data_IF_267078627167
#
_entry.id   IF_267078627167
#
_cell.length_a   1.000
_cell.length_b   1.000
_cell.length_c   1.000
_cell.angle_alpha   90.00
_cell.angle_beta   90.00
_cell.angle_gamma   90.00
#
_symmetry.space_group_name_H-M   'P 1'
#
loop_
_entity.id
_entity.type
_entity.pdbx_description
1 polymer ?
#
# COMPACT_ATOMS: atom_id res chain seq x y z
N UNK A 1 9.51 -42.69 -14.15
CA UNK A 1 9.69 -43.76 -15.12
C UNK A 1 9.01 -44.95 -14.73
N UNK A 2 8.22 -45.76 -15.13
CA UNK A 2 7.51 -46.69 -14.79
C UNK A 2 8.63 -48.55 -15.81
N UNK A 3 8.60 -49.63 -15.27
CA UNK A 3 9.71 -50.23 -15.09
C UNK A 3 10.33 -51.24 -16.10
N UNK A 4 10.91 -52.03 -16.41
CA UNK A 4 11.33 -53.57 -16.67
C UNK A 4 12.33 -53.47 -17.80
N UNK A 5 13.44 -54.56 -17.04
CA UNK A 5 14.22 -55.38 -17.91
C UNK A 5 15.36 -55.67 -16.73
N UNK A 6 14.96 -56.73 -15.81
CA UNK A 6 15.42 -58.33 -16.00
C UNK A 6 17.37 -58.49 -16.39
N UNK A 7 18.31 -58.47 -14.91
CA UNK A 7 18.92 -59.56 -14.65
C UNK A 7 20.18 -59.94 -16.41
N UNK A 8 21.04 -59.39 -15.83
CA UNK A 8 22.04 -60.77 -15.57
C UNK A 8 23.62 -60.28 -15.67
N UNK A 9 24.15 -61.15 -14.98
CA UNK A 9 25.05 -61.72 -13.92
C UNK A 9 26.65 -61.20 -14.97
N UNK A 10 27.31 -60.46 -13.81
CA UNK A 10 28.79 -61.22 -14.14
C UNK A 10 30.23 -60.58 -13.69
N UNK A 11 30.41 -60.72 -12.60
CA UNK A 11 31.59 -59.88 -12.26
C UNK A 11 32.51 -61.37 -11.90
N UNK A 12 33.71 -61.67 -11.87
CA UNK A 12 34.26 -60.34 -11.27
C UNK A 12 35.89 -60.91 -11.98
N UNK A 13 37.07 -60.33 -11.40
CA UNK A 13 37.42 -59.92 -10.24
C UNK A 13 38.97 -58.94 -9.80
N UNK A 14 38.70 -58.75 -9.09
CA UNK A 14 40.17 -58.45 -7.96
C UNK A 14 41.46 -56.88 -7.75
N UNK A 15 41.90 -56.88 -6.75
CA UNK A 15 43.40 -56.20 -6.71
C UNK A 15 43.28 -54.74 -6.67
N UNK A 16 43.68 -54.16 -5.88
CA UNK A 16 44.49 -54.25 -4.68
C UNK A 16 44.65 -52.66 -4.19
N UNK A 17 44.84 -52.38 -2.84
CA UNK A 17 45.16 -51.42 -1.72
C UNK A 17 45.86 -51.01 -1.88
N UNK A 18 46.44 -49.58 -1.57
CA UNK A 18 47.69 -48.95 -1.02
C UNK A 18 47.90 -47.40 -2.08
N UNK A 19 47.47 -45.98 -1.08
CA UNK A 19 48.19 -45.53 -0.06
C UNK A 19 49.39 -44.87 -0.83
N UNK A 20 49.61 -43.92 -0.39
CA UNK A 20 50.75 -42.83 -0.68
C UNK A 20 51.46 -42.16 -1.83
N UNK A 21 51.48 -41.14 -2.00
CA UNK A 21 52.97 -39.91 -2.77
C UNK A 21 52.87 -38.65 -2.60
N UNK A 22 53.64 -37.97 -1.79
CA UNK A 22 53.18 -36.47 -1.64
C UNK A 22 53.49 -35.64 -2.34
N UNK A 23 52.93 -34.32 -1.69
CA UNK A 23 53.24 -32.50 -2.82
C UNK A 23 54.55 -31.76 -2.99
N UNK A 24 54.52 -31.86 -4.30
CA UNK A 24 55.75 -30.76 -4.74
C UNK A 24 55.86 -31.07 -5.91
N UNK A 25 56.04 -29.62 -6.72
CA UNK A 25 56.78 -29.31 -7.44
C UNK A 25 56.04 -30.13 -9.16
N UNK A 26 55.13 -29.25 -10.17
CA UNK A 26 56.21 -28.97 -10.91
C UNK A 26 55.63 -27.59 -11.60
N UNK A 27 55.84 -26.65 -11.80
CA UNK A 27 56.59 -25.64 -12.30
C UNK A 27 56.49 -25.24 -13.64
N UNK A 28 55.85 -24.74 -14.51
CA UNK A 28 56.25 -23.97 -15.72
C UNK A 28 57.35 -24.63 -17.06
N UNK A 29 56.18 -23.93 -18.29
CA UNK A 29 57.64 -23.86 -18.83
C UNK A 29 57.72 -23.79 -19.94
N UNK A 30 57.29 -23.70 -21.17
CA UNK A 30 57.92 -23.53 -22.54
C UNK A 30 57.37 -24.54 -24.23
N UNK A 31 57.07 -23.62 -24.87
CA UNK A 31 57.16 -23.58 -26.37
C UNK A 31 58.04 -24.46 -27.01
N UNK A 32 57.22 -25.10 -28.41
CA UNK A 32 57.37 -25.44 -29.59
C UNK A 32 56.55 -24.91 -30.74
N UNK A 33 57.30 -23.72 -31.41
CA UNK A 33 56.37 -23.23 -32.46
C UNK A 33 56.38 -23.74 -33.72
N UNK A 34 55.48 -24.13 -34.52
CA UNK A 34 55.09 -23.45 -36.17
C UNK A 34 53.94 -24.53 -36.82
N UNK A 35 53.01 -24.09 -37.43
CA UNK A 35 52.93 -23.56 -38.75
C UNK A 35 51.38 -23.13 -38.65
N UNK A 36 52.21 -21.30 -39.85
CA UNK A 36 50.87 -20.77 -40.38
C UNK A 36 50.36 -21.24 -41.44
N UNK A 37 48.99 -20.89 -41.66
CA UNK A 37 48.62 -20.02 -42.57
C UNK A 37 46.72 -20.52 -42.77
N UNK A 38 45.56 -19.97 -42.39
CA UNK A 38 44.51 -19.46 -43.21
C UNK A 38 43.78 -19.00 -42.42
N UNK A 39 43.16 -17.54 -42.49
CA UNK A 39 41.96 -16.75 -42.38
C UNK A 39 40.91 -17.61 -42.22
N UNK A 40 40.02 -18.14 -41.36
CA UNK A 40 38.67 -18.36 -41.37
C UNK A 40 38.20 -17.38 -40.65
N UNK A 41 37.52 -16.41 -41.08
CA UNK A 41 36.28 -15.43 -40.23
C UNK A 41 35.16 -15.86 -40.23
N UNK A 42 35.00 -16.46 -38.87
CA UNK A 42 33.49 -17.52 -38.71
C UNK A 42 33.42 -17.75 -37.04
N UNK A 43 32.68 -17.15 -36.47
CA UNK A 43 31.90 -17.38 -35.61
C UNK A 43 32.64 -17.99 -34.17
N UNK A 44 32.99 -17.11 -33.07
CA UNK A 44 33.48 -17.48 -31.61
C UNK A 44 31.90 -17.87 -31.04
N UNK A 45 31.73 -18.83 -30.92
CA UNK A 45 30.45 -19.74 -30.14
C UNK A 45 30.28 -18.77 -28.96
N UNK A 46 29.44 -18.06 -28.74
CA UNK A 46 28.71 -17.61 -27.73
C UNK A 46 28.23 -18.40 -26.85
N UNK A 47 29.09 -18.81 -25.77
CA UNK A 47 28.96 -19.79 -25.06
C UNK A 47 28.10 -19.20 -23.84
N UNK A 48 26.84 -18.57 -23.66
CA UNK A 48 26.26 -18.11 -22.63
C UNK A 48 26.42 -19.15 -21.59
N UNK A 49 27.37 -19.03 -20.95
CA UNK A 49 27.80 -19.48 -19.61
C UNK A 49 26.31 -19.16 -18.45
N UNK A 50 25.40 -20.76 -18.56
CA UNK A 50 24.44 -20.54 -18.02
C UNK A 50 24.21 -20.10 -16.64
N UNK A 51 23.77 -19.15 -16.35
CA UNK A 51 23.53 -18.23 -15.05
C UNK A 51 22.96 -19.37 -14.38
N UNK A 52 23.82 -20.06 -13.24
CA UNK A 52 23.22 -20.68 -12.01
C UNK A 52 21.98 -19.67 -11.89
N UNK A 53 21.13 -20.27 -11.88
CA UNK A 53 19.54 -19.85 -11.40
C UNK A 53 19.98 -20.20 -10.07
N UNK A 54 20.45 -19.14 -9.06
CA UNK A 54 20.39 -19.20 -7.77
C UNK A 54 18.44 -19.90 -7.61
N UNK A 55 18.40 -20.83 -7.23
CA UNK A 55 17.23 -21.29 -6.42
C UNK A 55 16.66 -20.04 -6.06
N UNK A 56 15.67 -19.20 -5.75
CA UNK A 56 15.13 -18.63 -4.93
C UNK A 56 13.66 -19.40 -4.13
N UNK A 57 14.26 -18.79 -2.56
CA UNK A 57 13.23 -19.72 -1.80
C UNK A 57 11.88 -19.95 -2.26
N UNK A 58 11.40 -21.11 -2.17
CA UNK A 58 10.17 -21.44 -2.66
C UNK A 58 9.00 -20.94 -2.43
N UNK A 59 8.97 -20.13 -1.47
CA UNK A 59 8.57 -18.65 -0.81
C UNK A 59 8.02 -17.44 -1.55
N UNK A 60 9.63 -17.33 -1.79
CA UNK A 60 10.08 -15.85 -2.75
C UNK A 60 9.00 -16.13 -3.85
N UNK A 61 9.73 -17.01 -4.73
CA UNK A 61 8.79 -17.29 -5.97
C UNK A 61 7.50 -17.37 -5.78
N UNK A 62 6.49 -17.91 -4.40
CA UNK A 62 5.25 -17.95 -4.60
C UNK A 62 4.81 -16.64 -4.08
N UNK A 63 5.22 -15.61 -3.77
CA UNK A 63 5.11 -14.47 -3.08
C UNK A 63 5.59 -14.02 -4.90
N UNK A 64 6.62 -13.63 -5.37
CA UNK A 64 6.34 -12.83 -6.80
C UNK A 64 4.62 -13.91 -7.38
N UNK A 65 5.03 -14.87 -7.83
CA UNK A 65 3.79 -15.11 -8.63
C UNK A 65 1.91 -14.50 -7.86
N UNK A 66 2.03 -14.71 -6.39
CA UNK A 66 1.01 -13.79 -5.86
C UNK A 66 1.02 -12.30 -5.89
N UNK A 67 2.27 -11.49 -6.29
CA UNK A 67 2.29 -9.75 -6.65
C UNK A 67 2.00 -10.13 -7.75
N UNK A 68 2.48 -10.78 -8.72
CA UNK A 68 1.45 -11.13 -10.19
C UNK A 68 0.56 -10.89 -10.43
N UNK A 69 -0.14 -11.57 -10.01
CA UNK A 69 -1.62 -11.55 -10.62
C UNK A 69 -2.27 -10.61 -9.63
N UNK A 70 -2.07 -10.17 -8.49
CA UNK A 70 -2.78 -9.16 -7.77
C UNK A 70 -2.23 -7.60 -8.61
N UNK A 71 -1.40 -7.69 -9.21
CA UNK A 71 -0.97 -6.60 -9.89
C UNK A 71 -2.00 -6.27 -10.99
N UNK A 72 -3.06 -7.26 -11.67
CA UNK A 72 -4.23 -6.89 -12.39
C UNK A 72 -5.39 -6.98 -11.78
N UNK A 73 -5.42 -6.42 -10.17
CA UNK A 73 -6.53 -6.20 -9.53
C UNK A 73 -7.10 -5.06 -9.81
N UNK A 74 -8.28 -5.34 -9.83
CA UNK A 74 -8.72 -3.22 -10.95
C UNK A 74 -9.10 -3.81 -12.02
N UNK A 75 -8.11 -3.98 -12.91
CA UNK A 75 -8.28 -3.93 -14.24
C UNK A 75 -9.37 -4.35 -15.17
N UNK A 76 -10.37 -5.68 -14.56
CA UNK A 76 -11.33 -6.64 -14.82
C UNK A 76 -12.13 -6.69 -13.79
N UNK A 77 -13.37 -6.00 -13.83
CA UNK A 77 -14.46 -5.83 -12.54
C UNK A 77 -14.81 -6.99 -12.30
N UNK A 78 -14.88 -8.18 -13.23
CA UNK A 78 -15.45 -9.71 -12.84
C UNK A 78 -14.54 -10.53 -12.19
N UNK A 79 -13.30 -9.91 -12.44
CA UNK A 79 -12.19 -11.08 -11.87
C UNK A 79 -11.93 -10.49 -10.16
N UNK A 80 -11.98 -9.56 -9.61
CA UNK A 80 -11.78 -8.55 -8.67
C UNK A 80 -11.85 -9.63 -6.96
N UNK A 81 -13.22 -10.02 -7.69
CA UNK A 81 -13.55 -11.52 -6.40
C UNK A 81 -12.94 -12.47 -6.57
N UNK A 82 -12.52 -13.01 -7.21
CA UNK A 82 -11.27 -14.20 -7.63
C UNK A 82 -10.61 -13.89 -7.06
N UNK A 83 -9.63 -12.68 -7.32
CA UNK A 83 -7.92 -12.58 -7.04
C UNK A 83 -8.31 -11.72 -5.36
N UNK A 84 -9.60 -11.21 -4.70
CA UNK A 84 -9.97 -10.89 -3.40
C UNK A 84 -9.47 -12.25 -2.85
N UNK A 85 -10.23 -13.33 -3.26
CA UNK A 85 -10.71 -14.50 -2.57
C UNK A 85 -9.33 -15.66 -2.56
N UNK A 86 -8.44 -15.96 -3.83
CA UNK A 86 -7.52 -16.63 -3.76
C UNK A 86 -6.78 -15.79 -3.32
N UNK A 87 -6.32 -14.39 -3.50
CA UNK A 87 -4.93 -13.83 -3.06
C UNK A 87 -4.84 -13.96 -1.63
N UNK A 88 -6.30 -13.33 -0.94
CA UNK A 88 -6.68 -13.96 0.68
C UNK A 88 -5.71 -15.01 1.20
N UNK A 89 -6.45 -16.18 1.02
CA UNK A 89 -6.47 -17.39 1.07
C UNK A 89 -5.04 -17.46 0.97
N UNK A 90 -3.75 -17.34 -0.11
CA UNK A 90 -2.85 -16.97 -0.30
C UNK A 90 -2.02 -16.66 0.85
N UNK A 91 -2.33 -15.12 0.73
CA UNK A 91 -1.57 -14.94 1.69
C UNK A 91 -1.72 -15.22 3.38
N UNK A 92 -2.99 -15.83 3.89
CA UNK A 92 -3.46 -16.13 4.99
C UNK A 92 -2.49 -17.04 4.89
N UNK A 93 -2.66 -18.58 4.39
CA UNK A 93 -1.80 -19.53 4.51
C UNK A 93 -0.21 -19.83 4.53
N UNK A 94 0.28 -18.14 3.87
CA UNK A 94 1.92 -18.46 4.00
C UNK A 94 2.28 -17.11 4.64
N UNK A 95 1.43 -16.97 5.39
CA UNK A 95 1.72 -15.32 6.13
C UNK A 95 2.93 -15.48 7.19
N UNK A 96 3.08 -17.16 7.56
CA UNK A 96 4.04 -17.41 8.83
C UNK A 96 5.50 -17.30 8.30
N UNK A 97 5.35 -17.50 7.28
CA UNK A 97 7.11 -17.71 6.82
C UNK A 97 7.69 -15.72 6.81
N UNK A 98 8.65 -16.01 7.49
CA UNK A 98 9.21 -13.84 7.08
C UNK A 98 9.30 -13.74 5.98
N UNK A 99 9.73 -14.66 4.65
CA UNK A 99 10.61 -14.18 3.81
C UNK A 99 9.46 -13.60 2.54
N UNK A 100 7.97 -14.58 2.83
CA UNK A 100 6.95 -14.52 2.06
C UNK A 100 6.41 -13.19 2.42
N UNK A 101 5.93 -12.98 3.78
CA UNK A 101 5.70 -11.61 4.87
C UNK A 101 6.15 -10.24 4.23
N UNK A 102 7.28 -10.45 4.65
CA UNK A 102 8.06 -9.38 4.11
C UNK A 102 8.14 -8.87 2.37
N UNK A 103 8.27 -9.72 1.54
CA UNK A 103 7.56 -9.33 0.09
C UNK A 103 6.57 -8.74 0.14
N UNK A 104 5.45 -9.64 0.76
CA UNK A 104 4.41 -8.82 0.44
C UNK A 104 3.58 -7.84 1.41
N UNK A 105 4.17 -7.40 1.87
CA UNK A 105 4.64 -5.74 2.84
C UNK A 105 5.07 -5.45 2.10
N UNK A 106 6.25 -5.53 1.54
CA UNK A 106 7.18 -4.01 0.66
C UNK A 106 6.44 -3.92 -0.73
N UNK A 107 5.72 -5.48 -1.44
CA UNK A 107 4.71 -4.72 -2.58
C UNK A 107 3.32 -4.29 -2.13
N UNK A 108 3.04 -4.17 -0.83
CA UNK A 108 1.79 -3.60 -0.53
C UNK A 108 2.90 -1.28 -0.60
N UNK A 109 3.66 -1.95 0.19
CA UNK A 109 4.57 -0.36 0.21
C UNK A 109 4.49 0.18 -1.04
N UNK A 110 4.93 -0.77 -2.09
CA UNK A 110 5.37 -0.42 -3.54
C UNK A 110 3.88 0.03 -4.18
N UNK A 111 2.75 -0.26 -3.86
CA UNK A 111 1.40 -0.59 -4.37
C UNK A 111 0.69 1.18 -3.96
N UNK A 112 0.99 1.55 -3.05
CA UNK A 112 0.79 2.47 -1.81
C UNK A 112 1.53 3.83 -2.46
N UNK A 113 3.16 3.72 -2.99
CA UNK A 113 3.87 4.77 -3.30
C UNK A 113 3.55 4.81 -5.41
N UNK A 114 3.66 3.74 -5.79
CA UNK A 114 3.61 3.82 -7.27
C UNK A 114 2.09 3.59 -8.13
N UNK A 115 1.39 2.90 -6.94
CA UNK A 115 -0.04 2.78 -8.08
C UNK A 115 -0.91 3.30 -7.18
N UNK A 116 -0.77 4.61 -6.54
CA UNK A 116 -1.68 4.96 -5.74
C UNK A 116 -3.39 4.53 -5.91
N UNK A 117 -3.25 5.37 -7.78
CA UNK A 117 -5.13 4.87 -7.90
C UNK A 117 -5.60 3.61 -7.91
N UNK A 118 -4.62 2.57 -7.53
CA UNK A 118 -4.78 1.43 -6.89
C UNK A 118 -5.17 0.88 -5.49
N UNK A 119 -4.83 2.05 -4.73
CA UNK A 119 -4.63 1.86 -2.92
C UNK A 119 -5.93 2.05 -2.61
N UNK A 120 -6.87 1.69 -2.93
CA UNK A 120 -8.48 1.55 -2.45
C UNK A 120 -9.16 0.18 -2.49
N UNK A 121 -8.46 -0.39 -4.14
CA UNK A 121 -8.73 -2.02 -4.34
C UNK A 121 -7.79 -2.68 -3.05
N UNK A 122 -6.63 -1.91 -3.17
CA UNK A 122 -5.95 -2.87 -2.16
C UNK A 122 -5.71 -3.37 -0.79
N UNK A 123 -6.64 -2.21 -0.03
CA UNK A 123 -7.36 -1.80 1.26
C UNK A 123 -8.17 -2.65 1.24
N UNK A 124 -9.05 -3.16 0.41
CA UNK A 124 -10.11 -3.97 0.22
C UNK A 124 -9.70 -5.88 0.38
N UNK A 125 -8.69 -5.74 0.32
CA UNK A 125 -7.66 -6.58 -0.05
C UNK A 125 -7.05 -7.29 1.54
N UNK A 126 -6.70 -6.32 1.84
CA UNK A 126 -5.96 -5.98 3.17
C UNK A 126 -7.01 -6.22 4.24
N UNK A 127 -8.26 -5.50 4.45
CA UNK A 127 -9.28 -5.81 5.31
C UNK A 127 -10.04 -7.31 4.95
N UNK A 128 -9.81 -7.87 4.12
CA UNK A 128 -10.74 -9.24 4.04
C UNK A 128 -9.73 -10.05 4.55
N UNK A 129 -8.22 -9.97 4.50
CA UNK A 129 -7.04 -10.80 5.05
C UNK A 129 -6.88 -10.70 6.47
N UNK A 130 -7.37 -9.56 7.01
CA UNK A 130 -7.66 -9.07 8.87
C UNK A 130 -8.63 -9.66 9.11
N UNK A 131 -9.78 -9.69 8.26
CA UNK A 131 -10.53 -10.95 9.01
C UNK A 131 -10.51 -11.94 8.58
N UNK A 132 -9.82 -12.75 7.86
CA UNK A 132 -9.40 -14.32 7.79
C UNK A 132 -8.28 -14.60 9.08
N UNK A 133 -7.59 -13.35 9.02
CA UNK A 133 -6.05 -13.95 9.88
C UNK A 133 -5.87 -12.01 10.53
N UNK A 134 -6.11 -11.70 12.15
CA UNK A 134 -5.93 -10.84 12.56
C UNK A 134 -4.53 -10.00 12.72
N UNK A 135 -3.26 -11.11 12.86
CA UNK A 135 -2.17 -10.91 13.22
C UNK A 135 -1.40 -10.27 11.43
N UNK A 136 -2.17 -10.81 10.62
CA UNK A 136 -1.98 -9.98 9.08
C UNK A 136 -2.53 -8.03 9.04
N UNK A 137 -3.18 -7.98 9.81
CA UNK A 137 -4.04 -6.69 10.28
C UNK A 137 -2.95 -5.90 11.26
N UNK A 138 -2.48 -6.85 12.03
CA UNK A 138 -1.70 -6.34 12.89
C UNK A 138 0.00 -6.13 12.39
N UNK A 139 0.44 -6.95 11.54
CA UNK A 139 2.16 -6.56 10.83
C UNK A 139 1.67 -5.90 9.62
N UNK A 140 0.43 -5.09 9.21
CA UNK A 140 0.26 -4.37 8.21
C UNK A 140 0.35 -3.27 8.71
N UNK A 141 -0.61 -2.70 9.75
CA UNK A 141 -0.44 -1.41 10.38
C UNK A 141 0.67 -0.97 11.29
N UNK A 142 1.69 -2.13 11.67
CA UNK A 142 3.41 -1.64 12.56
C UNK A 142 3.84 -1.56 11.42
N UNK A 143 3.71 -2.23 10.29
CA UNK A 143 4.92 -1.71 9.20
C UNK A 143 4.67 -0.82 8.69
N UNK A 144 3.26 -0.20 8.41
CA UNK A 144 2.87 0.81 7.94
C UNK A 144 2.98 2.30 8.75
N UNK A 145 3.10 2.19 10.09
CA UNK A 145 3.74 2.91 10.99
C UNK A 145 4.90 3.30 10.97
N UNK A 146 5.80 2.32 10.85
CA UNK A 146 7.48 2.08 10.63
C UNK A 146 8.08 2.69 9.58
N UNK A 147 7.23 2.53 8.70
CA UNK A 147 7.67 3.45 7.75
C UNK A 147 7.19 4.97 7.57
N UNK A 148 6.23 5.57 8.29
CA UNK A 148 5.96 6.65 8.27
C UNK A 148 6.98 7.43 9.36
N UNK A 149 7.09 6.55 10.59
CA UNK A 149 7.76 6.91 11.28
C UNK A 149 9.85 7.20 10.58
N UNK A 150 9.94 6.38 9.77
CA UNK A 150 11.24 6.11 9.15
C UNK A 150 11.57 7.98 8.37
N UNK A 151 10.58 8.32 7.95
CA UNK A 151 10.36 9.46 7.09
C UNK A 151 10.80 10.26 8.11
N UNK A 152 10.01 10.85 9.09
CA UNK A 152 9.93 11.68 10.02
C UNK A 152 11.64 11.37 11.22
N UNK A 153 12.32 10.42 11.26
CA UNK A 153 13.54 9.89 11.80
C UNK A 153 14.28 10.95 10.90
N UNK A 154 14.11 10.56 8.96
CA UNK A 154 15.02 10.79 8.82
C UNK A 154 15.21 12.67 8.58
N UNK A 155 14.07 12.68 8.44
CA UNK A 155 13.98 14.45 8.71
C UNK A 155 14.83 14.84 9.90
N UNK A 156 14.60 13.80 11.36
CA UNK A 156 15.19 14.75 12.24
C UNK A 156 17.15 14.46 12.16
N UNK A 157 17.45 13.83 11.13
CA UNK A 157 18.68 13.69 10.55
C UNK A 157 19.14 12.65 11.68
N UNK A 158 18.38 11.80 12.36
CA UNK A 158 18.36 10.74 13.39
C UNK A 158 18.84 9.32 12.59
N UNK A 159 18.48 9.30 11.55
CA UNK A 159 19.15 8.26 10.51
C UNK A 159 20.12 7.70 10.64
N UNK A 160 20.83 7.31 11.67
CA UNK A 160 21.97 5.65 11.91
C UNK A 160 21.89 5.53 10.57
N UNK A 161 22.88 5.46 9.39
CA UNK A 161 23.06 4.32 8.66
C UNK A 161 22.81 3.00 9.15
N UNK A 162 21.30 2.50 8.64
CA UNK A 162 21.15 1.53 9.20
C UNK A 162 22.15 0.13 7.74
N UNK A 163 23.24 -0.08 8.42
CA UNK A 163 24.17 -0.72 7.74
C UNK A 163 23.04 -2.08 7.46
N UNK A 164 22.85 -2.30 6.52
CA UNK A 164 22.33 -4.09 6.11
C UNK A 164 23.00 -4.66 6.86
N UNK A 165 22.63 -5.78 7.63
CA UNK A 165 23.49 -6.94 7.77
C UNK A 165 23.96 -7.85 6.90
N UNK A 166 23.07 -7.62 5.49
CA UNK A 166 24.01 -8.25 4.24
C UNK A 166 24.92 -8.08 3.65
N UNK A 167 25.12 -6.80 4.04
CA UNK A 167 26.26 -6.09 3.16
C UNK A 167 26.39 -5.10 1.66
N UNK A 168 24.82 -5.63 1.47
CA UNK A 168 24.49 -5.05 -0.35
C UNK A 168 24.47 -3.26 -0.07
N UNK A 169 25.97 -2.79 -0.38
CA UNK A 169 26.31 -1.49 -0.48
C UNK A 169 25.62 -1.08 -1.99
N UNK A 170 24.16 -1.21 -1.96
CA UNK A 170 23.64 -0.12 -3.26
C UNK A 170 22.73 -1.31 -3.81
N UNK A 171 21.71 -2.44 -3.04
CA UNK A 171 20.50 -2.76 -3.79
C UNK A 171 19.19 -2.02 -3.16
N UNK A 172 18.52 -1.16 -4.09
CA UNK A 172 17.85 -0.58 -4.29
C UNK A 172 16.20 -1.59 -4.14
N UNK A 173 16.00 -1.46 -2.44
CA UNK A 173 14.94 -2.82 -2.14
C UNK A 173 13.88 -2.64 -0.89
N UNK A 174 14.47 -1.04 -0.26
CA UNK A 174 13.45 -0.92 0.83
C UNK A 174 13.06 0.69 -0.06
N UNK A 175 12.14 1.00 0.60
CA UNK A 175 10.84 2.12 0.81
C UNK A 175 11.99 3.45 0.45
N UNK A 176 13.57 3.60 0.83
CA UNK A 176 14.58 4.10 1.04
C UNK A 176 14.77 5.07 -0.49
N UNK A 177 13.79 4.48 -1.41
CA UNK A 177 13.47 5.72 -2.57
C UNK A 177 12.60 6.77 -2.31
N UNK A 178 13.35 7.86 -1.94
CA UNK A 178 12.73 9.21 -1.62
C UNK A 178 12.66 9.24 0.08
N UNK A 179 13.13 10.01 0.62
CA UNK A 179 13.04 10.51 2.03
C UNK A 179 11.89 12.06 1.49
N UNK A 180 10.76 11.65 1.80
CA UNK A 180 9.94 12.59 1.10
C UNK A 180 8.68 12.76 1.92
N UNK A 181 8.26 14.03 1.53
CA UNK A 181 6.55 14.39 2.20
C UNK A 181 5.25 13.76 1.18
N UNK A 182 5.58 13.20 0.21
CA UNK A 182 4.21 12.88 -0.89
C UNK A 182 4.07 11.28 -0.07
N UNK A 183 5.16 10.19 0.44
CA UNK A 183 5.27 9.22 1.20
C UNK A 183 4.24 9.35 2.25
N UNK A 184 4.90 10.61 2.80
CA UNK A 184 3.58 10.30 4.35
C UNK A 184 2.13 10.55 4.53
N UNK A 185 1.95 11.62 3.09
CA UNK A 185 0.62 11.58 2.51
C UNK A 185 -0.15 10.45 2.01
N UNK A 186 0.46 9.77 1.42
CA UNK A 186 -0.02 8.31 0.90
C UNK A 186 0.30 7.31 1.64
N UNK A 187 0.82 7.05 2.69
CA UNK A 187 0.39 6.41 3.73
C UNK A 187 -0.20 6.61 4.79
N UNK A 188 -0.54 8.22 4.66
CA UNK A 188 -1.86 8.42 5.26
C UNK A 188 -2.76 7.92 4.58
N UNK A 189 -3.28 8.30 3.41
CA UNK A 189 -4.04 7.68 3.11
C UNK A 189 -4.72 6.59 3.09
N UNK A 190 -3.65 5.43 3.07
CA UNK A 190 -3.82 4.08 3.36
C UNK A 190 -4.26 3.64 4.26
N UNK A 191 -3.82 4.51 5.74
CA UNK A 191 -4.32 4.43 6.96
C UNK A 191 -5.92 4.86 6.90
N UNK A 192 -6.35 6.01 6.33
CA UNK A 192 -7.48 6.57 6.22
C UNK A 192 -8.49 5.57 5.58
N UNK A 193 -7.87 4.51 4.49
CA UNK A 193 -8.39 3.26 3.55
C UNK A 193 -8.96 2.16 4.75
N UNK A 194 -8.05 2.23 5.54
CA UNK A 194 -7.56 0.91 6.85
C UNK A 194 -8.66 1.58 7.98
N UNK A 195 -9.11 2.33 8.10
CA UNK A 195 -9.77 3.02 9.45
C UNK A 195 -10.71 1.53 9.75
N UNK A 196 -11.59 0.94 9.25
CA UNK A 196 -12.59 -0.06 10.04
C UNK A 196 -11.40 -0.98 11.03
N UNK A 197 -10.56 -1.30 10.90
CA UNK A 197 -9.67 -1.85 11.34
C UNK A 197 -8.50 -1.44 12.35
N UNK A 198 -8.56 -0.32 12.67
CA UNK A 198 -7.64 0.52 13.13
C UNK A 198 -8.61 1.07 14.61
N UNK A 199 -8.25 0.46 15.94
CA UNK A 199 -8.79 0.83 16.98
C UNK A 199 -8.66 2.39 17.47
N UNK A 200 -7.84 2.95 16.92
CA UNK A 200 -7.79 4.64 17.95
C UNK A 200 -7.33 5.21 16.64
N UNK A 201 -8.25 5.12 15.95
CA UNK A 201 -8.17 5.99 14.58
C UNK A 201 -8.39 7.19 14.86
N UNK A 202 -8.48 8.51 16.06
CA UNK A 202 -8.25 9.31 16.19
C UNK A 202 -6.75 10.04 16.39
N UNK A 203 -5.66 9.02 16.89
CA UNK A 203 -4.65 9.16 16.52
C UNK A 203 -4.28 9.48 15.14
N UNK A 204 -4.68 8.54 13.99
CA UNK A 204 -4.68 9.79 12.44
C UNK A 204 -5.41 10.63 11.92
N UNK A 205 -6.31 10.65 12.73
CA UNK A 205 -6.87 11.99 12.54
C UNK A 205 -6.40 13.28 13.13
N UNK A 206 -5.67 13.06 14.46
CA UNK A 206 -4.87 14.10 14.92
C UNK A 206 -3.72 14.53 14.18
N UNK A 207 -2.81 13.51 13.74
CA UNK A 207 -1.41 13.37 12.28
C UNK A 207 -2.21 14.34 11.42
N UNK A 208 -3.57 14.35 10.62
CA UNK A 208 -3.70 15.27 9.58
C UNK A 208 -4.12 16.51 10.09
N UNK A 209 -4.80 16.65 11.56
CA UNK A 209 -4.68 18.10 11.77
C UNK A 209 -3.54 18.89 12.15
N UNK A 210 -2.38 17.62 13.03
CA UNK A 210 -1.18 18.66 13.37
C UNK A 210 -0.53 19.37 11.69
N UNK A 211 -0.35 18.22 10.95
CA UNK A 211 0.06 18.81 9.41
C UNK A 211 -0.25 19.60 8.77
N UNK A 212 -1.53 20.02 9.01
CA UNK A 212 -2.69 21.13 8.36
C UNK A 212 -2.46 22.57 9.48
N UNK A 213 -2.47 22.01 10.81
CA UNK A 213 -2.28 23.20 11.61
C UNK A 213 -0.39 23.96 11.23
N UNK A 214 0.41 22.48 11.08
CA UNK A 214 1.36 23.09 10.61
C UNK A 214 1.74 23.91 9.55
N UNK A 215 1.07 23.35 8.14
CA UNK A 215 0.67 23.98 7.27
C UNK A 215 0.82 25.85 6.96
N UNK A 216 -0.22 25.79 8.25
CA UNK A 216 -0.97 27.42 8.41
C UNK A 216 0.54 28.04 9.35
N UNK A 217 0.98 27.32 10.47
CA UNK A 217 1.54 28.23 10.75
C UNK A 217 2.85 28.91 9.83
N UNK A 218 3.52 27.85 9.26
CA UNK A 218 4.75 27.65 7.90
C UNK A 218 3.87 29.10 7.35
N UNK A 219 2.80 28.83 6.87
CA UNK A 219 1.94 29.82 5.81
C UNK A 219 2.30 31.39 6.28
N UNK A 220 1.97 31.14 7.77
CA UNK A 220 1.49 32.51 8.52
C UNK A 220 2.78 33.16 8.97
N UNK A 221 4.35 32.69 9.05
CA UNK A 221 5.60 33.30 9.38
C UNK A 221 6.30 33.83 8.43
N UNK A 222 5.60 33.31 7.34
CA UNK A 222 6.49 34.36 6.15
C UNK A 222 5.48 35.18 5.46
N UNK A 223 6.21 36.21 5.16
CA UNK A 223 5.28 37.05 4.07
C UNK A 223 5.08 37.00 2.96
N UNK A 224 5.81 35.78 2.28
CA UNK A 224 5.88 35.01 0.95
C UNK A 224 5.42 34.05 0.92
N UNK A 225 4.78 33.27 -0.35
CA UNK A 225 4.89 31.66 -0.65
C UNK A 225 6.10 30.89 -0.24
N UNK A 226 4.92 30.04 0.98
CA UNK A 226 5.68 28.79 1.25
C UNK A 226 5.39 27.84 0.66
N UNK A 227 6.56 27.23 -0.58
CA UNK A 227 6.23 26.19 -0.99
C UNK A 227 5.60 24.71 -0.19
N UNK A 228 6.32 24.17 0.98
CA UNK A 228 6.30 23.33 1.40
C UNK A 228 4.82 23.22 2.29
N UNK A 229 4.28 24.62 2.71
CA UNK A 229 2.97 24.37 3.46
C UNK A 229 1.84 24.83 2.53
N UNK A 230 1.96 25.17 1.35
CA UNK A 230 0.91 24.73 0.36
C UNK A 230 0.89 23.17 -0.50
N UNK A 231 2.06 22.38 -0.60
CA UNK A 231 1.91 21.27 -0.61
C UNK A 231 1.03 20.41 0.72
N UNK A 232 1.81 20.64 1.88
CA UNK A 232 0.99 20.11 2.93
C UNK A 232 -0.66 20.38 3.39
N UNK A 233 -0.68 21.75 3.01
CA UNK A 233 -2.23 22.28 3.15
C UNK A 233 -2.99 20.99 1.80
N UNK A 234 -2.56 21.14 0.97
CA UNK A 234 -3.48 20.88 -0.14
C UNK A 234 -3.15 19.44 -0.57
N UNK A 235 -2.49 18.94 -0.19
CA UNK A 235 -2.46 17.17 -0.11
C UNK A 235 -3.50 16.38 0.84
N UNK A 236 -3.14 17.31 2.14
CA UNK A 236 -3.97 16.45 3.47
C UNK A 236 -5.02 16.66 3.37
N UNK A 237 -5.67 17.85 2.71
CA UNK A 237 -7.02 18.31 1.89
C UNK A 237 -7.57 17.25 1.48
N UNK A 238 -6.72 16.70 0.03
CA UNK A 238 -7.47 16.05 -1.08
C UNK A 238 -7.42 14.76 -0.19
N UNK A 239 -6.33 14.37 0.40
CA UNK A 239 -6.46 13.05 1.38
C UNK A 239 -7.64 12.61 2.33
N UNK A 240 -8.20 13.83 3.23
CA UNK A 240 -9.48 14.10 3.99
C UNK A 240 -10.48 12.38 3.88
N UNK A 241 -10.72 12.47 2.41
CA UNK A 241 -11.77 12.17 2.07
C UNK A 241 -11.69 10.31 2.29
N UNK A 242 -10.21 10.01 1.93
CA UNK A 242 -10.17 8.71 2.28
C UNK A 242 -10.15 7.78 3.21
N UNK A 243 -10.30 8.57 4.31
CA UNK A 243 -10.78 8.31 5.73
C UNK A 243 -12.23 7.36 5.49
N UNK A 244 -13.16 8.24 4.44
CA UNK A 244 -14.48 7.69 4.42
C UNK A 244 -14.57 6.84 3.82
N UNK A 245 -14.09 6.34 2.60
CA UNK A 245 -14.27 5.22 1.66
C UNK A 245 -14.59 4.13 2.57
N UNK A 246 -14.52 3.76 2.97
CA UNK A 246 -14.67 2.07 3.68
C UNK A 246 -15.16 2.76 5.31
N UNK A 247 -15.45 3.39 5.74
CA UNK A 247 -15.91 3.83 7.27
C UNK A 247 -17.54 3.83 7.13
N UNK A 248 -18.15 3.34 7.82
CA UNK A 248 -19.63 3.60 7.94
C UNK A 248 -19.75 4.65 8.90
N UNK A 249 -19.10 5.25 9.74
CA UNK A 249 -19.48 5.74 11.13
C UNK A 249 -19.68 7.49 10.87
N UNK A 250 -20.63 8.08 11.16
CA UNK A 250 -20.47 9.58 11.48
C UNK A 250 -19.75 10.30 11.73
N UNK A 251 -19.39 9.64 13.07
CA UNK A 251 -18.29 10.46 13.82
C UNK A 251 -16.52 11.03 13.20
N UNK A 252 -16.40 9.95 12.20
CA UNK A 252 -15.18 10.18 11.75
C UNK A 252 -15.47 11.59 10.70
N UNK A 253 -16.61 11.43 9.88
CA UNK A 253 -16.80 12.82 9.10
C UNK A 253 -17.10 13.99 10.17
N UNK A 254 -17.73 13.96 11.07
CA UNK A 254 -17.55 15.49 11.95
C UNK A 254 -16.08 15.86 12.61
N UNK A 255 -15.11 14.86 12.99
CA UNK A 255 -14.17 15.18 13.26
C UNK A 255 -13.14 16.09 11.84
N UNK A 256 -13.41 15.83 10.86
CA UNK A 256 -12.95 15.98 9.31
C UNK A 256 -13.10 17.63 8.89
N UNK A 257 -14.13 17.57 9.55
CA UNK A 257 -15.04 18.65 9.10
C UNK A 257 -14.69 19.78 9.74
N UNK A 258 -14.10 19.65 11.41
CA UNK A 258 -13.88 20.38 12.32
C UNK A 258 -12.32 21.09 12.09
N UNK A 259 -11.66 19.90 11.09
CA UNK A 259 -10.21 19.97 10.07
C UNK A 259 -10.26 20.96 9.47
N UNK A 260 -11.10 20.56 8.45
CA UNK A 260 -11.55 21.65 7.23
C UNK A 260 -11.80 23.07 7.87
N UNK A 261 -12.28 23.42 8.83
CA UNK A 261 -12.80 24.41 9.43
C UNK A 261 -12.21 25.57 9.81
N UNK A 262 -10.79 24.51 10.87
CA UNK A 262 -9.53 25.18 11.04
C UNK A 262 -8.61 25.58 9.58
N UNK A 263 -8.53 24.46 8.65
CA UNK A 263 -7.70 24.64 7.58
C UNK A 263 -8.52 26.01 6.33
N UNK A 264 -9.54 26.72 6.91
CA UNK A 264 -9.82 28.08 6.14
C UNK A 264 -9.16 29.03 6.67
N UNK A 265 -8.31 28.79 8.37
CA UNK A 265 -7.36 29.95 8.22
C UNK A 265 -5.67 30.30 7.23
N UNK A 266 -5.89 29.01 6.45
CA UNK A 266 -4.62 29.34 5.62
C UNK A 266 -4.46 30.40 4.87
N UNK A 267 -3.65 31.15 5.13
CA UNK A 267 -3.42 32.64 3.88
C UNK A 267 -2.83 32.33 3.08
N UNK A 268 -3.73 32.01 1.72
CA UNK A 268 -2.93 31.82 0.24
C UNK A 268 -2.24 33.06 0.05
N UNK A 269 -0.80 32.75 -0.16
CA UNK A 269 -0.05 34.01 -1.00
C UNK A 269 0.33 33.66 -2.36
N UNK A 270 0.60 34.91 -2.99
CA UNK A 270 0.93 34.44 -4.57
C UNK A 270 2.64 35.52 -4.47
N UNK A 271 3.43 34.95 -5.31
CA UNK A 271 4.43 35.60 -5.36
C UNK A 271 4.81 36.37 -6.51
N UNK A 272 5.81 36.98 -6.33
CA UNK A 272 6.41 37.88 -7.24
C UNK A 272 7.19 37.22 -8.42
N UNK A 273 7.25 37.15 -9.61
CA UNK A 273 6.87 36.11 -10.75
C UNK A 273 6.26 35.27 -11.02
N UNK A 274 5.35 34.66 -10.78
CA UNK A 274 4.35 33.59 -11.18
C UNK A 274 3.90 33.97 -12.30
N UNK A 275 3.87 35.11 -12.96
CA UNK A 275 3.68 35.80 -14.40
C UNK A 275 4.52 34.75 -15.72
N UNK A 276 6.02 34.44 -15.15
CA UNK A 276 6.67 33.52 -15.85
C UNK A 276 6.85 32.40 -15.88
N UNK A 277 5.66 31.88 -15.36
CA UNK A 277 5.44 30.33 -15.38
C UNK A 277 4.02 30.39 -16.06
N UNK A 278 3.30 31.52 -16.39
CA UNK A 278 1.79 31.09 -16.75
C UNK A 278 2.18 30.44 -17.53
N UNK A 279 1.48 29.78 -18.10
CA UNK A 279 1.29 28.96 -19.48
C UNK A 279 0.37 30.53 -20.47
N UNK A 280 1.64 30.01 -21.86
CA UNK A 280 0.31 31.21 -23.06
C UNK A 280 -1.00 30.35 -24.01
N UNK A 281 -2.24 30.76 -23.43
CA UNK A 281 -3.24 30.24 -23.73
C UNK A 281 -3.83 30.94 -25.07
N UNK A 282 -3.68 30.48 -26.22
CA UNK A 282 -4.43 31.33 -26.97
C UNK A 282 -6.30 31.26 -27.04
N UNK A 283 -6.78 31.80 -27.39
CA UNK A 283 -8.14 32.22 -27.85
C UNK A 283 -9.32 31.34 -27.62
N UNK A 284 -9.23 30.48 -26.60
CA UNK A 284 -10.44 30.01 -25.77
C UNK A 284 -9.85 29.51 -24.85
N UNK A 285 -8.68 28.52 -24.03
CA UNK A 285 -8.86 27.60 -22.88
C UNK A 285 -8.80 28.30 -21.43
N UNK A 286 -9.23 27.57 -20.58
CA UNK A 286 -9.06 28.40 -19.11
C UNK A 286 -8.21 27.91 -18.52
N UNK A 287 -7.06 29.06 -17.69
CA UNK A 287 -6.18 29.00 -17.00
C UNK A 287 -6.56 28.91 -15.65
N UNK A 288 -6.71 28.30 -14.75
CA UNK A 288 -6.71 28.68 -12.97
C UNK A 288 -5.30 28.05 -12.59
N UNK A 289 -5.12 29.70 -12.17
CA UNK A 289 -4.07 29.17 -11.39
C UNK A 289 -4.10 28.28 -9.47
N UNK A 290 -3.40 27.56 -9.25
CA UNK A 290 -3.24 27.13 -8.12
C UNK A 290 -3.62 27.33 -6.98
N UNK A 291 -3.44 29.14 -6.28
CA UNK A 291 -3.74 29.95 -5.50
C UNK A 291 -5.51 30.31 -5.92
N UNK A 292 -5.89 30.12 -7.10
CA UNK A 292 -7.59 30.33 -6.94
C UNK A 292 -7.73 28.41 -6.71
N UNK A 293 -7.29 27.48 -6.70
CA UNK A 293 -7.57 26.25 -6.13
C UNK A 293 -7.03 26.20 -4.95
N UNK A 294 -6.80 26.29 -4.09
CA UNK A 294 -6.03 26.69 -2.72
C UNK A 294 -7.29 27.32 -1.84
N UNK A 295 -7.81 28.21 -2.38
CA UNK A 295 -8.67 28.88 -1.60
C UNK A 295 -9.99 28.37 -1.37
N UNK A 296 -10.05 27.86 -2.78
CA UNK A 296 -11.87 27.28 -2.67
C UNK A 296 -11.61 25.43 -2.40
N UNK A 297 -10.23 24.90 -2.01
CA UNK A 297 -10.14 23.44 -1.43
C UNK A 297 -10.76 22.95 -0.17
N UNK A 298 -10.91 24.20 0.45
CA UNK A 298 -11.46 23.60 2.14
C UNK A 298 -13.10 23.36 1.80
N UNK A 299 -13.22 24.25 0.95
CA UNK A 299 -15.23 24.09 0.84
C UNK A 299 -15.18 23.06 -0.41
N UNK A 300 -14.76 22.68 -1.63
CA UNK A 300 -14.57 21.70 -2.63
C UNK A 300 -14.47 20.32 -1.43
N UNK A 301 -13.54 19.99 -0.54
CA UNK A 301 -13.71 19.19 0.27
C UNK A 301 -14.70 18.71 0.98
N UNK A 302 -15.03 19.67 2.01
CA UNK A 302 -16.24 19.70 2.91
C UNK A 302 -17.85 19.39 2.18
N UNK A 303 -17.88 19.81 1.00
CA UNK A 303 -19.13 19.32 -0.05
C UNK A 303 -18.53 17.92 -0.23
N UNK A 304 -17.70 17.55 -0.78
CA UNK A 304 -17.55 16.24 -1.49
C UNK A 304 -17.22 15.22 -0.06
N UNK A 305 -17.06 15.38 1.51
CA UNK A 305 -17.38 14.28 1.94
C UNK A 305 -19.05 13.95 2.52
N UNK A 306 -19.71 15.05 1.71
CA UNK A 306 -20.94 14.39 1.60
C UNK A 306 -21.53 13.73 0.38
N UNK A 307 -21.17 14.10 -0.34
CA UNK A 307 -21.12 13.06 -2.12
C UNK A 307 -20.55 11.10 -1.90
N UNK A 308 -19.15 11.50 -1.73
CA UNK A 308 -18.60 10.42 -1.35
C UNK A 308 -18.44 9.62 -3.09
N UNK A 309 -18.73 9.86 -3.90
CA UNK A 309 -19.24 9.33 -4.99
C UNK A 309 -18.10 8.83 -6.31
N UNK A 310 -17.30 9.47 -5.98
CA UNK A 310 -15.79 9.17 -6.97
C UNK A 310 -15.21 7.48 -6.59
N UNK A 311 -15.02 6.88 -5.29
CA UNK A 311 -14.16 6.19 -4.49
C UNK A 311 -15.55 4.60 -4.90
N UNK A 312 -14.48 3.85 -5.78
CA UNK A 312 -14.74 2.73 -6.16
C UNK A 312 -15.44 1.85 -4.40
N UNK A 313 -16.75 1.47 -4.47
CA UNK A 313 -17.12 0.76 -3.26
C UNK A 313 -16.89 -0.86 -2.92
N UNK A 314 -15.46 -0.45 -2.14
CA UNK A 314 -14.85 -1.84 -2.15
C UNK A 314 -15.94 -2.36 -1.50
N UNK A 315 -16.19 -2.18 -0.85
CA UNK A 315 -17.21 -3.04 0.60
C UNK A 315 -18.20 -3.55 0.12
N UNK A 316 -19.04 -3.16 -1.04
CA UNK A 316 -19.87 -3.94 -1.86
C UNK A 316 -19.35 -5.30 -2.30
N UNK A 317 -18.05 -5.43 -2.82
CA UNK A 317 -17.31 -6.53 -3.18
C UNK A 317 -16.52 -7.25 -1.88
N UNK A 318 -16.29 -6.79 -0.65
CA UNK A 318 -15.95 -7.58 0.16
C UNK A 318 -16.39 -7.77 1.67
N UNK A 319 -17.74 -6.77 2.01
CA UNK A 319 -18.60 -7.29 3.23
C UNK A 319 -19.06 -8.82 2.89
N UNK A 320 -19.39 -9.14 1.90
CA UNK A 320 -20.31 -10.04 1.60
C UNK A 320 -19.15 -11.32 2.32
N UNK A 321 -17.83 -10.97 1.22
CA UNK A 321 -17.08 -12.32 1.44
C UNK A 321 -16.15 -11.94 2.94
N UNK A 322 -16.07 -11.13 3.76
CA UNK A 322 -15.68 -11.23 5.22
C UNK A 322 -17.10 -11.50 6.19
N UNK A 323 -18.37 -11.70 5.65
CA UNK A 323 -19.12 -12.18 6.56
C UNK A 323 -19.11 -13.12 6.67
N UNK A 324 -19.13 -14.19 5.06
CA UNK A 324 -19.02 -15.48 5.36
C UNK A 324 -17.82 -15.87 5.33
N UNK A 325 -16.81 -15.19 6.21
CA UNK A 325 -14.99 -15.89 6.67
C UNK A 325 -15.88 -15.79 8.16
N UNK A 326 -16.72 -14.73 8.55
CA UNK A 326 -16.97 -14.62 10.01
C UNK A 326 -18.11 -15.50 10.54
N UNK A 327 -18.52 -15.79 9.74
CA UNK A 327 -19.47 -17.11 9.88
C UNK A 327 -19.04 -18.89 9.92
N UNK A 328 -18.45 -18.16 9.21
CA UNK A 328 -17.31 -20.05 8.85
C UNK A 328 -16.79 -20.43 10.47
N UNK A 329 -15.90 -18.98 10.84
CA UNK A 329 -15.02 -18.64 12.05
C UNK A 329 -15.78 -19.58 13.46
N UNK A 330 -16.98 -18.57 12.76
CA UNK A 330 -18.13 -19.46 14.56
C UNK A 330 -18.65 -20.63 14.49
N UNK A 331 -18.78 -21.21 13.21
CA UNK A 331 -19.20 -22.32 13.09
C UNK A 331 -17.78 -23.72 13.42
N UNK A 332 -16.83 -23.19 13.16
CA UNK A 332 -15.64 -23.89 13.74
C UNK A 332 -15.46 -23.94 15.03
N UNK A 333 -15.31 -22.67 16.16
CA UNK A 333 -15.61 -22.01 17.63
C UNK A 333 -16.67 -22.98 18.00
N UNK A 334 -17.69 -22.96 17.53
CA UNK A 334 -19.06 -23.98 18.15
C UNK A 334 -18.36 -25.52 17.65
N UNK A 335 -18.20 -25.77 17.29
CA UNK A 335 -17.51 -27.27 16.80
C UNK A 335 -16.49 -27.44 18.28
N UNK A 336 -15.33 -26.80 18.41
CA UNK A 336 -14.74 -27.23 19.17
C UNK A 336 -14.83 -26.86 20.40
N UNK A 337 -15.65 -26.12 21.14
CA UNK A 337 -16.41 -26.18 22.65
C UNK A 337 -17.70 -27.51 22.17
N UNK A 338 -17.85 -28.32 21.48
CA UNK A 338 -18.93 -29.05 21.50
C UNK A 338 -17.52 -30.45 21.73
N UNK A 339 -16.71 -30.42 21.36
CA UNK A 339 -15.53 -31.65 21.10
C UNK A 339 -15.16 -31.63 22.50
N UNK A 340 -14.78 -30.59 23.01
CA UNK A 340 -13.97 -30.01 24.36
C UNK A 340 -15.25 -30.66 25.88
N UNK A 341 -16.89 -30.15 25.51
CA UNK A 341 -17.81 -30.77 26.27
C UNK A 341 -17.87 -32.12 26.23
N UNK A 342 -17.75 -33.03 24.82
CA UNK A 342 -17.92 -34.51 24.77
C UNK A 342 -16.56 -34.96 25.61
N UNK A 343 -15.25 -34.72 25.53
CA UNK A 343 -14.19 -34.88 26.25
C UNK A 343 -14.11 -34.92 27.56
N UNK A 344 -15.11 -34.06 28.55
CA UNK A 344 -15.18 -33.74 29.90
C UNK A 344 -16.14 -35.12 30.28
N UNK A 345 -16.99 -35.58 29.22
CA UNK A 345 -18.09 -36.38 29.81
C UNK A 345 -18.11 -38.22 29.55
N UNK A 346 -16.51 -38.46 29.19
CA UNK A 346 -16.22 -39.87 28.83
C UNK A 346 -16.28 -40.20 30.87
N UNK A 347 -17.03 -39.95 31.35
CA UNK A 347 -16.73 -40.07 32.57
C UNK A 347 -17.65 -40.58 34.10
N UNK A 348 -19.00 -40.64 33.47
CA UNK A 348 -20.22 -41.21 34.39
C UNK A 348 -21.45 -41.98 33.81
N UNK A 349 -21.76 -43.01 33.52
CA UNK A 349 -22.94 -43.84 33.44
C UNK A 349 -23.79 -43.77 34.65
N UNK A 350 -24.97 -43.51 34.42
CA UNK A 350 -26.10 -43.80 34.89
C UNK A 350 -27.45 -42.76 34.35
N UNK A 351 -28.41 -43.22 33.57
CA UNK A 351 -29.77 -42.60 33.17
C UNK A 351 -30.40 -43.13 34.64
N UNK A 352 -31.66 -42.22 35.03
CA UNK A 352 -32.64 -42.28 34.02
C UNK A 352 -33.52 -41.02 33.88
N UNK A 353 -34.21 -41.06 32.85
CA UNK A 353 -35.50 -40.56 32.34
C UNK A 353 -36.37 -39.30 32.61
N UNK A 354 -36.48 -38.36 31.46
CA UNK A 354 -38.19 -38.10 31.02
C UNK A 354 -38.14 -36.44 31.68
N UNK A 355 -38.47 -35.26 31.05
CA UNK A 355 -39.97 -34.50 30.60
C UNK A 355 -39.30 -33.27 29.80
N UNK A 356 -39.98 -34.09 28.38
CA UNK A 356 -40.54 -32.92 27.50
C UNK A 356 -41.53 -31.60 27.86
N UNK A 357 -40.80 -30.34 27.60
CA UNK A 357 -41.76 -29.30 27.21
C UNK A 357 -41.30 -28.44 26.40
N UNK A 358 -42.05 -28.48 25.27
CA UNK A 358 -42.23 -27.57 24.51
C UNK A 358 -43.39 -26.20 24.42
N UNK A 359 -42.40 -25.10 24.67
CA UNK A 359 -43.45 -23.69 24.78
C UNK A 359 -43.12 -23.33 23.43
N UNK A 360 -43.74 -22.77 22.56
CA UNK A 360 -43.60 -22.00 21.69
C UNK A 360 -44.38 -20.86 22.15
N UNK A 361 -43.75 -19.52 22.64
CA UNK A 361 -44.43 -18.19 22.47
C UNK A 361 -43.36 -17.62 22.79
N UNK A 362 -43.33 -16.20 21.77
CA UNK A 362 -44.19 -16.03 20.62
C UNK A 362 -43.26 -14.38 20.42
N UNK A 363 -42.90 -13.93 19.05
CA UNK A 363 -42.90 -13.46 18.35
C UNK A 363 -42.40 -12.15 19.36
N UNK A 364 -41.02 -11.42 19.01
CA UNK A 364 -40.61 -10.28 19.04
C UNK A 364 -39.99 -9.81 17.49
N UNK A 365 -40.77 -8.53 17.12
CA UNK A 365 -40.44 -8.21 15.15
C UNK A 365 -39.45 -7.81 15.22
N UNK A 366 -38.98 -7.57 14.06
CA UNK A 366 -38.11 -7.09 13.13
C UNK A 366 -37.50 -6.14 13.71
N UNK A 367 -36.48 -5.85 13.98
CA UNK A 367 -35.72 -4.70 14.01
C UNK A 367 -34.63 -5.08 13.04
N UNK A 368 -34.71 -4.30 11.85
CA UNK A 368 -33.34 -4.42 10.93
C UNK A 368 -31.89 -3.96 11.43
N UNK A 369 -32.03 -4.67 12.28
CA UNK A 369 -30.13 -4.68 12.58
C UNK A 369 -29.19 -4.70 11.31
N UNK A 370 -28.75 -3.93 11.21
CA UNK A 370 -27.52 -3.68 10.08
C UNK A 370 -26.47 -4.35 10.81
N UNK A 371 -26.50 -5.21 10.23
CA UNK A 371 -25.10 -6.30 10.92
C UNK A 371 -24.09 -5.59 10.24
N UNK A 372 -23.66 -5.01 11.26
CA UNK A 372 -22.14 -3.96 11.22
C UNK A 372 -21.12 -5.59 11.23
N UNK A 373 -20.16 -5.04 10.09
CA UNK A 373 -18.77 -6.02 9.67
C UNK A 373 -18.20 -5.96 11.24
N UNK A 374 -17.88 -6.36 12.39
CA UNK A 374 -16.82 -6.23 13.38
C UNK A 374 -15.67 -7.00 13.20
N UNK A 375 -14.59 -5.85 12.54
CA UNK A 375 -13.31 -6.51 12.32
C UNK A 375 -12.64 -6.52 13.80
N UNK A 376 -11.45 -7.61 13.67
CA UNK A 376 -10.67 -7.61 14.45
C UNK A 376 -9.46 -5.81 14.78
N UNK A 377 -9.56 -5.29 15.61
CA UNK A 377 -9.02 -4.08 15.55
C UNK A 377 -7.60 -4.00 16.23
N UNK A 378 -6.45 -3.05 15.46
CA UNK A 378 -5.67 -2.93 15.93
C UNK A 378 -5.06 -1.29 16.31
N UNK A 379 -3.58 -1.23 17.20
CA UNK A 379 -3.61 0.06 17.41
C UNK A 379 -2.42 0.44 16.82
N UNK A 380 -2.83 1.69 16.67
CA UNK A 380 -1.80 2.20 15.48
C UNK A 380 -0.53 3.55 16.50
N UNK A 381 -0.83 3.90 17.86
CA UNK A 381 0.05 4.23 19.03
C UNK A 381 0.36 5.97 18.49
N UNK A 382 1.00 6.24 19.41
CA UNK A 382 1.58 7.84 19.04
C UNK A 382 2.44 7.72 17.80
N UNK A 383 1.82 9.15 16.97
CA UNK A 383 2.62 9.10 16.09
C UNK A 383 3.37 10.35 16.15
N UNK A 384 4.74 11.27 16.64
CA UNK A 384 5.32 11.96 17.00
C UNK A 384 6.04 12.60 15.80
N UNK A 385 4.93 13.97 15.05
CA UNK A 385 5.37 14.46 14.51
C UNK A 385 6.57 15.33 14.58
N UNK A 386 7.67 15.55 13.93
CA UNK A 386 8.91 16.45 14.46
C UNK A 386 8.61 18.24 14.69
N UNK A 387 9.29 18.90 14.98
CA UNK A 387 8.90 20.51 15.62
C UNK A 387 8.51 21.06 15.14
N UNK A 388 8.00 21.96 14.93
CA UNK A 388 7.51 23.12 13.84
C UNK A 388 8.68 23.65 13.68
N UNK A 389 9.57 23.63 14.67
CA UNK A 389 11.27 24.49 14.54
C UNK A 389 11.87 23.69 13.57
N UNK A 390 12.37 22.63 13.32
CA UNK A 390 12.82 21.32 12.94
C UNK A 390 12.10 21.36 11.37
N UNK A 391 10.85 21.32 11.49
CA UNK A 391 10.54 21.23 9.90
C UNK A 391 10.75 22.93 9.06
N UNK A 392 10.55 23.77 9.80
CA UNK A 392 10.43 25.24 9.20
C UNK A 392 12.28 24.93 8.40
N UNK A 393 13.61 24.77 9.74
CA UNK A 393 14.40 24.18 8.52
C UNK A 393 14.77 23.51 7.65
N UNK A 394 14.14 22.54 7.28
CA UNK A 394 13.69 22.02 5.85
C UNK A 394 12.42 22.18 5.06
N UNK A 395 12.01 23.65 5.27
CA UNK A 395 10.78 24.07 4.55
C UNK A 395 11.34 24.04 3.33
N UNK A 396 12.24 23.86 2.64
CA UNK A 396 13.27 24.22 1.10
C UNK A 396 12.90 22.49 0.85
N UNK A 397 12.34 22.43 -0.04
CA UNK A 397 12.01 21.18 -0.71
C UNK A 397 12.93 20.35 -1.71
N UNK A 398 14.53 21.37 -1.24
CA UNK A 398 15.50 20.50 -2.30
C UNK A 398 16.51 19.31 -1.61
N UNK A 399 16.30 19.02 0.06
CA UNK A 399 16.86 17.80 0.37
C UNK A 399 15.66 16.81 1.13
N UNK A 400 14.51 16.63 1.03
CA UNK A 400 13.46 16.09 1.24
C UNK A 400 12.58 15.93 0.65
N UNK A 401 12.36 16.08 -0.36
CA UNK A 401 11.19 16.33 -1.18
C UNK A 401 11.24 15.36 -2.55
N UNK A 402 10.13 14.41 -3.26
CA UNK A 402 9.88 13.99 -3.80
C UNK A 402 10.26 14.46 -5.26
N UNK A 403 10.43 14.31 -6.75
CA UNK A 403 10.09 14.81 -7.92
C UNK A 403 9.25 15.69 -7.99
N UNK A 404 7.90 15.10 -7.73
CA UNK A 404 6.67 15.59 -7.66
C UNK A 404 6.90 16.52 -6.54
N UNK A 405 7.33 16.62 -5.25
CA UNK A 405 7.31 17.93 -4.04
C UNK A 405 7.92 18.65 -4.56
N UNK A 406 8.91 18.66 -5.28
CA UNK A 406 9.88 19.72 -5.85
C UNK A 406 9.04 20.76 -7.04
N UNK A 407 8.27 20.20 -7.62
CA UNK A 407 7.27 20.73 -8.41
C UNK A 407 6.09 21.96 -7.48
N UNK A 408 6.42 21.85 -6.79
CA UNK A 408 5.57 22.81 -5.37
C UNK A 408 6.62 24.07 -5.22
N UNK A 409 8.11 24.15 -5.96
CA UNK A 409 8.73 24.97 -5.61
C UNK A 409 8.32 26.53 -6.48
N UNK A 410 7.26 25.87 -7.70
CA UNK A 410 7.11 26.86 -8.76
C UNK A 410 5.85 27.23 -8.50
N UNK A 411 5.33 28.56 -8.63
CA UNK A 411 3.79 28.69 -9.44
C UNK A 411 3.04 27.33 -10.26
N UNK A 412 1.80 27.06 -9.64
CA UNK A 412 1.63 25.71 -10.51
C UNK A 412 0.01 26.71 -11.46
N UNK A 413 -0.18 26.05 -12.56
CA UNK A 413 -1.05 26.00 -13.40
C UNK A 413 -2.23 24.90 -13.74
N UNK A 414 -2.95 24.69 -13.49
CA UNK A 414 -4.41 23.84 -14.14
C UNK A 414 -4.56 24.70 -15.51
N UNK A 415 -4.26 23.87 -16.43
CA UNK A 415 -4.58 24.34 -18.04
C UNK A 415 -5.45 23.57 -18.55
N UNK A 416 -6.70 24.00 -18.73
CA UNK A 416 -8.16 23.17 -19.61
C UNK A 416 -7.92 23.62 -21.02
N UNK A 417 -7.18 22.90 -21.98
CA UNK A 417 -7.20 23.00 -23.31
C UNK A 417 -8.52 22.39 -23.87
N UNK A 418 -9.65 22.29 -23.24
CA UNK A 418 -10.49 22.04 -24.41
C UNK A 418 -11.83 22.53 -23.99
N UNK A 419 -11.55 23.99 -23.92
CA UNK A 419 -12.72 25.10 -23.72
C UNK A 419 -13.89 25.17 -24.66
N UNK A 420 -14.16 24.01 -25.17
CA UNK A 420 -15.51 23.77 -26.32
C UNK A 420 -16.02 22.72 -25.01
N UNK A 421 -16.25 22.89 -24.25
CA UNK A 421 -17.17 21.92 -23.37
C UNK A 421 -18.39 22.56 -23.22
N UNK A 422 -18.54 24.20 -23.50
CA UNK A 422 -19.63 24.66 -23.72
C UNK A 422 -20.32 24.20 -24.64
N UNK A 423 -19.58 23.77 -25.51
CA UNK A 423 -20.62 23.28 -27.03
C UNK A 423 -20.67 21.58 -26.72
N UNK A 424 -19.93 21.24 -26.00
CA UNK A 424 -20.05 19.78 -25.98
C UNK A 424 -21.14 18.92 -25.02
N UNK A 425 -20.96 20.05 -24.03
CA UNK A 425 -22.70 19.82 -22.86
C UNK A 425 -24.05 19.71 -23.91
N UNK A 426 -24.02 20.21 -24.84
CA UNK A 426 -25.11 20.10 -25.98
C UNK A 426 -24.96 18.73 -26.54
N UNK A 427 -23.96 18.04 -26.60
CA UNK A 427 -23.82 16.22 -27.12
C UNK A 427 -23.41 15.42 -25.73
N UNK A 428 -24.38 15.83 -24.80
CA UNK A 428 -24.64 14.87 -23.98
C UNK A 428 -23.66 14.10 -22.90
N UNK A 429 -22.01 14.82 -23.61
CA UNK A 429 -20.77 13.75 -23.06
C UNK A 429 -20.02 14.97 -22.11
N UNK A 430 -19.86 14.74 -21.13
CA UNK A 430 -18.68 15.09 -20.09
C UNK A 430 -17.30 14.90 -19.94
N UNK A 431 -16.57 15.47 -20.91
CA UNK A 431 -15.17 14.61 -20.86
C UNK A 431 -14.06 15.41 -19.72
N UNK A 432 -14.27 16.53 -19.07
CA UNK A 432 -13.82 16.51 -17.77
C UNK A 432 -14.58 17.05 -16.85
N UNK A 433 -14.23 16.83 -15.77
CA UNK A 433 -14.58 17.28 -14.29
C UNK A 433 -14.46 19.35 -14.33
N UNK A 434 -15.28 20.06 -13.42
CA UNK A 434 -14.86 21.57 -13.44
C UNK A 434 -13.52 21.38 -12.79
N UNK A 435 -12.88 22.53 -13.13
CA UNK A 435 -11.30 22.77 -13.07
C UNK A 435 -11.68 22.86 -11.14
N UNK A 436 -12.51 23.12 -10.34
CA UNK A 436 -12.36 23.39 -9.12
C UNK A 436 -12.86 22.63 -8.46
N UNK A 437 -13.40 21.18 -8.94
CA UNK A 437 -13.94 19.84 -8.51
C UNK A 437 -13.13 19.59 -7.57
N UNK A 438 -13.53 18.45 -6.69
CA UNK A 438 -12.99 17.60 -6.09
C UNK A 438 -12.68 16.54 -7.17
N UNK A 439 -13.49 16.51 -7.85
CA UNK A 439 -13.02 15.20 -9.07
C UNK A 439 -11.87 15.89 -9.81
N UNK A 440 -11.43 16.56 -10.49
CA UNK A 440 -10.59 17.28 -11.10
C UNK A 440 -9.23 17.50 -9.95
N UNK A 441 -9.63 18.23 -8.84
CA UNK A 441 -8.23 17.77 -7.85
C UNK A 441 -7.74 16.37 -8.01
N UNK A 442 -8.60 15.05 -7.72
CA UNK A 442 -8.33 14.00 -7.56
C UNK A 442 -7.47 13.78 -8.72
N UNK A 443 -8.13 13.55 -9.97
CA UNK A 443 -7.34 13.24 -11.17
C UNK A 443 -6.42 14.09 -11.32
N UNK A 444 -6.01 15.21 -11.48
CA UNK A 444 -4.92 16.05 -11.17
C UNK A 444 -3.48 15.76 -10.18
N UNK A 445 -4.06 14.65 -8.88
CA UNK A 445 -3.37 14.49 -8.10
C UNK A 445 -2.81 12.76 -8.46
N UNK A 446 -3.77 12.01 -9.24
CA UNK A 446 -3.56 10.42 -9.55
C UNK A 446 -2.94 10.58 -11.14
N UNK A 447 -3.17 11.40 -11.98
CA UNK A 447 -2.42 11.11 -13.17
C UNK A 447 -1.19 12.43 -13.02
#
# INVERSE_FOLDING_TARGET
>A
VPPHLQNNEDVPPHLQNNEDVPPHLQYNEKESARSESEQAHGQEAYNPKRQRQTLNNAELERAQGLCQSLQTLGDVPYEVKVLYTQGTETIVYLWHDDNFRNSILRYFGAVIIDMPHKANLFSGLILLANAKMSKVGEDVIQWLKARLVEVFDDIRGDSMEVSDPLGNNGEEGEMKCMKSWNRVILIFRMFGLLSPMIQDFESIVKLAKDLIDYSIQLQNGSEERVALAELLYYEMLISLPYCLANEKGNKCKEQLKKIIESAKQFNVRVSEGDEKFKPIVQDAGELVAMSAILKDTPQVVDSYLDEMNLFYDVSHVVDPLIRTVLAEKKLVEEKSEIQEGENEQEGNQNGPEIEEKVEHTGQEKDEEKTDDVIFATHTVGTIEIPSAELLDQISQLDKYASIADTLWKHPRYVLNIFPYERQRQELDFDTLPPAKSYASMLLNDLL
#
